data_IF_065959670196
#
_entry.id   IF_065959670196
#
_cell.length_a   1.000
_cell.length_b   1.000
_cell.length_c   1.000
_cell.angle_alpha   90.00
_cell.angle_beta   90.00
_cell.angle_gamma   90.00
#
_symmetry.space_group_name_H-M   'P 1'
#
loop_
_entity.id
_entity.type
_entity.pdbx_description
1 polymer ?
#
# COMPACT_ATOMS: atom_id res chain seq x y z
N UNK A 1 -6.16 -0.85 -16.24
CA UNK A 1 -6.30 -0.88 -14.87
C UNK A 1 -5.08 -0.09 -13.89
N UNK A 2 -5.79 0.47 -13.20
CA UNK A 2 -4.59 1.05 -12.08
C UNK A 2 -4.64 0.13 -10.89
N UNK A 3 -3.71 -0.10 -9.97
CA UNK A 3 -3.48 -0.37 -9.01
C UNK A 3 -2.55 0.47 -8.24
N UNK A 4 -2.52 0.38 -6.69
CA UNK A 4 -1.81 0.96 -6.15
C UNK A 4 -0.92 0.22 -4.91
N UNK A 5 0.37 0.36 -4.78
CA UNK A 5 1.19 -0.84 -3.68
C UNK A 5 1.17 0.71 -2.80
N UNK A 6 0.96 -0.06 -1.09
CA UNK A 6 1.36 0.74 -0.07
C UNK A 6 1.94 0.12 1.14
N UNK A 7 2.94 0.30 1.62
CA UNK A 7 3.28 -0.04 2.73
C UNK A 7 3.16 0.77 4.25
N UNK A 8 2.95 -0.17 5.18
CA UNK A 8 2.40 -0.24 6.62
C UNK A 8 4.01 0.23 7.59
N UNK A 9 3.35 1.16 8.55
CA UNK A 9 4.76 1.26 9.19
C UNK A 9 5.28 -0.34 9.72
N UNK A 10 4.60 -1.06 9.61
CA UNK A 10 5.24 -2.18 10.58
C UNK A 10 6.17 -2.96 9.33
N UNK A 11 6.15 -2.42 7.75
CA UNK A 11 6.61 -3.24 7.02
C UNK A 11 5.77 -3.67 5.95
N UNK A 12 4.48 -3.96 6.32
CA UNK A 12 3.15 -4.67 5.72
C UNK A 12 3.17 -4.27 4.49
N UNK A 13 3.17 -5.25 3.10
CA UNK A 13 2.82 -4.09 2.35
C UNK A 13 1.52 -5.02 1.83
N UNK A 14 0.62 -3.75 0.78
CA UNK A 14 -0.63 -4.78 0.18
C UNK A 14 -0.74 -3.82 -1.21
N UNK A 15 -1.25 -4.64 -1.68
CA UNK A 15 -2.10 -3.90 -3.32
C UNK A 15 -3.47 -3.61 -3.22
N UNK A 16 -3.73 -2.34 -3.49
CA UNK A 16 -4.85 -2.25 -3.51
C UNK A 16 -5.48 -2.16 -5.09
N UNK A 17 -6.87 -2.06 -4.66
CA UNK A 17 -7.59 -1.84 -6.57
C UNK A 17 -8.33 -0.37 -6.75
N UNK A 18 -8.62 0.53 -5.45
CA UNK A 18 -8.70 1.67 -4.88
C UNK A 18 -8.21 2.59 -4.28
N UNK A 19 -7.61 3.77 -4.51
CA UNK A 19 -6.51 4.34 -3.71
C UNK A 19 -6.62 4.92 -2.49
N UNK A 20 -5.31 3.91 -2.14
CA UNK A 20 -5.46 4.17 -0.37
C UNK A 20 -4.98 5.54 0.28
N UNK A 21 -5.58 5.77 1.53
CA UNK A 21 -4.92 7.04 2.32
C UNK A 21 -4.56 6.50 3.58
N UNK A 22 -3.16 6.90 4.23
CA UNK A 22 -2.54 6.74 5.17
C UNK A 22 -3.72 7.45 6.32
N UNK A 23 -3.13 7.02 7.43
CA UNK A 23 -4.27 6.95 8.83
C UNK A 23 -3.36 7.23 9.83
N UNK A 24 -4.00 7.56 11.10
CA UNK A 24 -2.98 8.79 12.24
C UNK A 24 -2.33 7.31 12.77
N UNK A 25 -3.10 5.74 12.56
CA UNK A 25 -2.26 5.10 13.42
C UNK A 25 -1.12 4.56 12.62
N UNK A 26 -0.73 4.56 11.31
CA UNK A 26 0.82 3.98 10.46
C UNK A 26 0.07 2.63 9.90
N UNK A 27 -0.61 3.32 8.89
CA UNK A 27 -1.86 1.94 8.43
C UNK A 27 -2.33 2.74 7.39
N UNK A 28 -2.37 1.89 5.85
CA UNK A 28 -3.16 2.82 4.62
C UNK A 28 -4.45 2.16 4.93
N UNK A 29 -5.30 2.43 4.34
CA UNK A 29 -6.94 2.09 4.16
C UNK A 29 -7.55 2.32 2.68
N UNK A 30 -8.26 1.77 2.56
CA UNK A 30 -9.30 1.58 1.26
C UNK A 30 -10.21 1.15 0.96
N UNK A 31 -11.53 1.79 0.43
CA UNK A 31 -12.96 1.86 0.24
C UNK A 31 -12.57 0.28 -0.33
N UNK A 32 -11.68 -0.34 -1.46
CA UNK A 32 -11.92 -1.63 -2.57
C UNK A 32 -11.42 -2.49 -1.58
N UNK A 33 -10.51 -3.28 -2.22
CA UNK A 33 -10.27 -4.77 -1.85
C UNK A 33 -8.92 -4.32 -1.90
N UNK A 34 -8.13 -5.16 -1.20
CA UNK A 34 -6.80 -5.36 -0.55
C UNK A 34 -6.07 -6.21 -0.90
N UNK A 35 -4.69 -7.14 -0.95
CA UNK A 35 -4.11 -7.67 -0.73
C UNK A 35 -2.84 -8.31 -0.31
N UNK A 36 -2.45 -8.73 0.78
CA UNK A 36 -0.91 -8.40 1.23
C UNK A 36 -0.18 -8.86 0.39
N UNK A 37 0.94 -8.38 0.14
CA UNK A 37 2.06 -8.85 -0.76
C UNK A 37 2.95 -9.21 0.16
N UNK A 38 4.53 -9.95 -0.74
CA UNK A 38 5.80 -10.15 0.07
C UNK A 38 6.29 -8.59 0.51
N UNK A 39 6.61 -8.95 1.74
CA UNK A 39 7.11 -7.83 2.28
C UNK A 39 8.91 -6.95 2.06
N UNK A 40 9.29 -8.20 1.24
CA UNK A 40 10.65 -8.09 0.49
C UNK A 40 10.68 -7.16 -0.59
N UNK A 41 9.39 -7.46 -2.04
CA UNK A 41 9.01 -7.15 -2.44
C UNK A 41 9.16 -4.90 -2.76
N UNK A 42 9.05 -4.74 -4.15
CA UNK A 42 8.99 -3.34 -4.03
C UNK A 42 9.66 -2.29 -2.04
N UNK A 43 10.81 -2.75 -2.60
CA UNK A 43 11.94 -2.20 -1.22
C UNK A 43 11.50 -0.54 -1.71
N UNK A 44 11.40 0.07 -2.63
CA UNK A 44 11.13 1.53 -2.40
C UNK A 44 10.31 2.28 -2.30
N UNK A 45 9.38 1.60 -1.99
CA UNK A 45 7.87 1.79 -1.62
C UNK A 45 8.14 2.15 0.25
N UNK A 46 7.50 2.94 0.94
CA UNK A 46 7.89 3.48 2.31
C UNK A 46 6.07 3.70 2.66
N UNK A 47 5.90 3.87 3.84
CA UNK A 47 4.97 4.42 4.31
C UNK A 47 4.84 5.93 3.45
N UNK A 48 5.56 6.52 3.44
CA UNK A 48 5.34 7.75 2.91
C UNK A 48 5.40 8.10 1.53
N UNK A 49 5.53 7.08 0.76
CA UNK A 49 5.26 6.83 -0.62
C UNK A 49 4.58 5.77 -1.31
N UNK A 50 3.20 5.89 -1.13
CA UNK A 50 2.79 4.98 -2.07
C UNK A 50 2.73 4.77 -3.82
N UNK A 51 2.78 3.88 -3.97
CA UNK A 51 2.88 3.56 -5.58
C UNK A 51 1.81 3.24 -6.82
N UNK A 52 1.65 3.68 -7.52
CA UNK A 52 0.81 3.87 -8.83
C UNK A 52 1.05 2.79 -9.68
N UNK A 53 0.67 2.02 -10.00
CA UNK A 53 0.82 0.66 -11.13
C UNK A 53 0.05 0.59 -12.36
N UNK A 54 -0.20 0.54 -13.31
CA UNK A 54 -0.99 0.66 -14.42
C UNK A 54 -0.57 -0.91 -14.71
#
# INVERSE_FOLDING_TARGET
MKLWIARDKNDDLFLYDVEPTANSFGCWESSGNYYEIGWRLFPEVTFENKSIRN
#
